data_IF_321145128566
#
_entry.id   IF_321145128566
#
_cell.length_a   1.000
_cell.length_b   1.000
_cell.length_c   1.000
_cell.angle_alpha   90.00
_cell.angle_beta   90.00
_cell.angle_gamma   90.00
#
_symmetry.space_group_name_H-M   'P 1'
#
loop_
_entity.id
_entity.type
_entity.pdbx_description
1 polymer ?
#
# COMPACT_ATOMS: atom_id res chain seq x y z
N UNK A 1 27.18 -10.31 73.59
CA UNK A 1 28.32 -10.33 72.37
C UNK A 1 27.22 -10.97 71.07
N UNK A 2 26.74 -10.19 70.05
CA UNK A 2 26.22 -10.88 68.94
C UNK A 2 25.71 -9.31 68.17
N UNK A 3 26.35 -8.78 67.93
CA UNK A 3 26.26 -7.58 67.21
C UNK A 3 27.35 -7.61 65.71
N UNK A 4 28.20 -7.95 65.90
CA UNK A 4 29.36 -7.92 64.87
C UNK A 4 29.06 -8.67 63.13
N UNK A 5 28.34 -10.11 64.02
CA UNK A 5 28.26 -10.66 62.63
C UNK A 5 27.20 -10.86 61.85
N UNK A 6 26.13 -9.96 62.12
CA UNK A 6 24.49 -9.39 61.29
C UNK A 6 25.08 -8.57 60.49
N UNK A 7 26.50 -7.24 61.31
CA UNK A 7 26.22 -6.40 60.55
C UNK A 7 27.11 -6.69 59.42
N UNK A 8 28.43 -7.69 59.42
CA UNK A 8 28.86 -8.62 58.16
C UNK A 8 27.85 -8.94 57.36
N UNK A 9 27.32 -9.68 57.79
CA UNK A 9 26.14 -10.29 56.64
C UNK A 9 25.09 -9.69 55.85
N UNK A 10 24.62 -8.30 56.39
CA UNK A 10 23.83 -6.96 56.01
C UNK A 10 24.64 -6.55 54.93
N UNK A 11 26.29 -6.16 54.94
CA UNK A 11 26.70 -5.54 54.05
C UNK A 11 26.82 -6.43 52.89
N UNK A 12 27.54 -8.23 53.46
CA UNK A 12 27.44 -8.68 51.98
C UNK A 12 26.11 -9.14 51.07
N UNK A 13 25.13 -9.34 52.00
CA UNK A 13 23.75 -9.10 50.94
C UNK A 13 23.28 -8.01 50.36
N UNK A 14 23.77 -7.36 50.99
CA UNK A 14 23.51 -5.94 49.55
C UNK A 14 24.30 -5.20 48.96
N UNK A 15 25.73 -5.72 49.47
CA UNK A 15 26.59 -5.82 47.97
C UNK A 15 26.29 -6.46 46.96
N UNK A 16 26.17 -8.17 47.46
CA UNK A 16 25.08 -9.18 46.12
C UNK A 16 24.30 -8.80 45.91
N UNK A 17 23.15 -8.07 46.25
CA UNK A 17 21.81 -7.83 45.78
C UNK A 17 22.41 -6.66 44.71
N UNK A 18 23.31 -5.51 44.78
CA UNK A 18 23.92 -4.49 43.98
C UNK A 18 24.06 -4.89 42.55
N UNK A 19 25.02 -6.34 43.09
CA UNK A 19 26.10 -6.60 41.81
C UNK A 19 24.85 -7.35 41.25
N UNK A 20 23.94 -8.03 41.77
CA UNK A 20 22.85 -8.81 40.81
C UNK A 20 21.69 -7.77 39.86
N UNK A 21 21.57 -6.64 40.78
CA UNK A 21 20.50 -5.47 40.03
C UNK A 21 21.73 -5.16 38.76
N UNK A 22 22.98 -4.82 39.11
CA UNK A 22 23.68 -4.14 37.83
C UNK A 22 23.86 -4.98 36.78
N UNK A 23 23.95 -6.25 37.12
CA UNK A 23 24.52 -7.62 35.85
C UNK A 23 22.79 -7.55 35.09
N UNK A 24 21.70 -7.34 35.94
CA UNK A 24 20.18 -7.66 35.36
C UNK A 24 20.51 -6.46 34.69
N UNK A 25 20.70 -5.16 35.34
CA UNK A 25 20.62 -4.39 33.91
C UNK A 25 21.23 -4.04 32.80
N UNK A 26 22.61 -4.72 33.13
CA UNK A 26 23.45 -4.73 31.92
C UNK A 26 23.18 -5.82 30.97
N UNK A 27 22.69 -6.99 31.19
CA UNK A 27 22.34 -7.70 30.91
C UNK A 27 20.84 -7.61 29.89
N UNK A 28 19.74 -6.96 30.65
CA UNK A 28 18.29 -6.70 30.12
C UNK A 28 18.87 -5.57 28.58
N UNK A 29 20.09 -4.56 29.00
CA UNK A 29 20.58 -3.78 27.37
C UNK A 29 20.99 -4.55 26.43
N UNK A 30 21.50 -5.74 26.75
CA UNK A 30 22.23 -6.73 25.65
C UNK A 30 20.92 -7.55 24.57
N UNK A 31 20.00 -7.88 25.42
CA UNK A 31 18.67 -8.15 24.87
C UNK A 31 18.30 -7.04 23.26
N UNK A 32 19.04 -7.64 22.03
CA UNK A 32 18.38 -6.78 21.03
C UNK A 32 16.97 -6.46 21.19
N UNK A 33 15.90 -5.02 20.92
CA UNK A 33 14.22 -4.98 20.81
C UNK A 33 14.66 -5.08 18.98
N UNK A 34 14.36 -6.57 18.31
CA UNK A 34 14.06 -7.13 17.17
C UNK A 34 12.38 -6.76 17.60
N UNK A 35 12.27 -5.96 16.62
CA UNK A 35 10.88 -5.92 16.24
C UNK A 35 10.64 -5.92 14.74
N UNK A 36 9.60 -6.59 13.74
CA UNK A 36 9.53 -6.90 12.72
C UNK A 36 9.32 -4.92 12.61
N UNK A 37 10.05 -4.14 11.61
CA UNK A 37 9.88 -3.18 11.25
C UNK A 37 11.40 -2.21 10.65
N UNK A 38 11.99 -0.81 11.09
CA UNK A 38 12.57 -0.22 10.37
C UNK A 38 13.73 -0.34 12.09
N UNK A 39 14.73 -0.19 11.62
CA UNK A 39 15.75 -0.66 13.15
C UNK A 39 15.99 1.12 13.76
N UNK A 40 15.84 2.19 13.08
CA UNK A 40 16.26 3.07 13.32
C UNK A 40 17.65 3.49 12.51
N UNK A 41 18.37 2.78 12.18
CA UNK A 41 19.82 2.89 11.51
C UNK A 41 19.53 2.56 10.48
N UNK A 42 18.58 2.75 9.61
CA UNK A 42 18.28 2.46 8.55
C UNK A 42 18.44 0.92 7.67
N UNK A 43 18.62 -0.12 8.53
CA UNK A 43 18.26 -1.40 8.23
C UNK A 43 16.55 -2.11 8.60
N UNK A 44 16.20 -2.69 8.42
CA UNK A 44 14.64 -3.31 8.69
C UNK A 44 14.69 -5.04 9.08
N UNK A 45 14.07 -5.27 9.79
CA UNK A 45 13.44 -6.55 10.43
C UNK A 45 12.36 -7.07 9.52
N UNK A 46 11.87 -7.83 8.87
CA UNK A 46 10.65 -8.35 8.14
C UNK A 46 9.79 -9.14 9.00
N UNK A 47 8.79 -9.46 9.17
CA UNK A 47 7.84 -10.41 9.93
C UNK A 47 8.63 -12.08 10.23
N UNK A 48 8.95 -12.47 9.41
CA UNK A 48 9.88 -13.69 9.65
C UNK A 48 11.42 -13.54 9.84
N UNK A 49 11.80 -12.50 10.56
CA UNK A 49 13.05 -12.44 11.04
C UNK A 49 14.25 -12.25 10.75
N UNK A 50 13.95 -11.90 9.24
CA UNK A 50 15.26 -11.17 8.26
C UNK A 50 15.96 -10.06 8.31
N UNK A 51 16.85 -9.96 8.70
CA UNK A 51 17.70 -8.52 8.40
C UNK A 51 17.38 -8.04 6.75
N UNK A 52 16.82 -6.18 6.76
CA UNK A 52 17.12 -6.09 5.44
C UNK A 52 18.13 -4.64 5.53
N UNK A 53 19.11 -5.01 4.69
CA UNK A 53 20.03 -3.44 4.62
C UNK A 53 19.97 -2.90 2.89
N UNK A 54 19.53 -1.52 3.21
CA UNK A 54 19.16 -1.18 1.96
C UNK A 54 20.11 -0.93 1.12
N UNK A 55 20.13 -0.85 -0.44
CA UNK A 55 20.92 -0.52 -1.22
C UNK A 55 21.23 0.73 -1.42
N UNK A 56 20.52 1.42 -1.06
CA UNK A 56 20.18 3.63 -1.07
C UNK A 56 19.21 4.00 0.26
N UNK A 57 19.34 4.98 -0.04
CA UNK A 57 18.05 5.83 0.90
C UNK A 57 16.89 5.35 1.12
N UNK A 58 16.21 5.09 1.99
CA UNK A 58 15.01 4.89 2.44
C UNK A 58 14.45 6.38 2.74
N UNK A 59 12.70 6.33 2.28
CA UNK A 59 12.36 7.43 2.45
C UNK A 59 10.69 7.19 2.92
N UNK A 60 9.98 7.82 4.21
CA UNK A 60 8.67 7.14 4.93
C UNK A 60 7.83 7.79 3.99
N UNK A 61 6.57 7.13 3.27
CA UNK A 61 5.47 7.68 2.58
C UNK A 61 4.12 7.33 3.83
N UNK A 62 3.26 7.82 3.33
CA UNK A 62 2.02 7.18 4.95
C UNK A 62 0.94 6.29 4.24
N UNK A 63 0.36 6.19 4.70
CA UNK A 63 -0.01 4.53 5.08
C UNK A 63 -0.66 3.74 3.86
N UNK A 64 0.13 2.61 3.67
CA UNK A 64 -0.71 1.38 2.33
C UNK A 64 -0.35 2.64 1.22
N UNK A 65 0.68 2.27 0.53
CA UNK A 65 1.21 2.49 -0.54
C UNK A 65 0.94 1.04 -1.40
N UNK A 66 0.35 0.96 -2.63
CA UNK A 66 -0.25 -0.41 -3.38
C UNK A 66 0.47 -0.22 -4.44
N UNK A 67 0.25 0.88 -5.22
CA UNK A 67 0.15 1.13 -7.04
C UNK A 67 2.01 2.67 -6.74
N UNK A 68 2.54 2.18 -7.77
CA UNK A 68 3.55 3.09 -7.95
C UNK A 68 4.14 3.46 -9.34
N UNK A 69 4.33 4.41 -9.54
CA UNK A 69 4.93 4.53 -11.30
C UNK A 69 5.53 6.01 -11.21
N UNK A 70 7.26 5.57 -11.46
CA UNK A 70 8.10 6.76 -12.06
C UNK A 70 7.43 7.60 -13.08
N UNK A 71 7.46 8.95 -13.33
CA UNK A 71 7.88 10.12 -14.13
C UNK A 71 9.11 9.45 -15.61
N UNK A 72 8.11 9.77 -16.77
CA UNK A 72 8.95 9.25 -17.84
C UNK A 72 10.49 9.90 -17.37
N UNK A 73 10.96 11.56 -16.97
CA UNK A 73 11.93 12.06 -16.46
C UNK A 73 12.81 11.08 -15.55
N UNK A 74 12.26 10.32 -14.69
CA UNK A 74 12.45 9.84 -13.34
C UNK A 74 12.54 11.07 -12.54
N UNK A 75 12.30 12.26 -12.28
CA UNK A 75 11.96 13.13 -11.25
C UNK A 75 11.04 12.89 -10.66
N UNK A 76 9.95 12.60 -10.78
CA UNK A 76 8.46 12.34 -9.57
C UNK A 76 8.27 10.81 -9.61
N UNK A 77 7.52 10.29 -8.78
CA UNK A 77 7.15 8.54 -8.25
C UNK A 77 5.40 9.09 -8.11
N UNK A 78 4.58 8.80 -8.74
CA UNK A 78 3.07 8.65 -8.80
C UNK A 78 3.00 7.43 -7.65
N UNK A 79 2.18 7.39 -6.32
CA UNK A 79 2.14 6.48 -5.49
C UNK A 79 0.53 6.65 -5.10
N UNK A 80 -0.18 5.77 -5.56
CA UNK A 80 -1.49 5.60 -4.82
C UNK A 80 -1.55 4.89 -3.81
N UNK A 81 -2.48 4.91 -2.51
CA UNK A 81 -2.62 4.74 -1.57
C UNK A 81 -3.84 4.43 -1.21
N UNK A 82 -4.23 2.76 -1.28
CA UNK A 82 -5.30 2.14 -1.35
C UNK A 82 -5.73 1.20 0.23
N UNK A 83 -5.73 2.37 1.20
CA UNK A 83 -5.95 2.23 2.57
C UNK A 83 -6.93 1.41 2.59
N UNK A 84 -6.79 1.52 4.19
CA UNK A 84 -8.36 1.15 4.94
C UNK A 84 -8.15 2.43 6.11
N UNK A 85 -9.46 3.21 5.38
CA UNK A 85 -9.54 5.03 5.74
C UNK A 85 -9.39 5.89 4.30
N UNK A 86 -8.85 6.37 4.58
CA UNK A 86 -8.59 7.70 3.49
C UNK A 86 -7.74 7.27 2.26
N UNK A 87 -8.08 7.30 1.17
CA UNK A 87 -7.48 6.75 -0.05
C UNK A 87 -6.64 7.85 -0.19
N UNK A 88 -5.54 8.09 -1.01
CA UNK A 88 -4.76 9.35 -1.63
C UNK A 88 -4.14 8.81 -2.57
N UNK A 89 -3.84 10.03 -3.43
CA UNK A 89 -2.72 9.89 -4.66
C UNK A 89 -1.52 10.72 -4.06
N UNK A 90 -0.46 10.77 -4.12
CA UNK A 90 0.80 11.53 -3.76
C UNK A 90 1.81 11.46 -4.90
N UNK A 91 2.19 12.76 -5.40
CA UNK A 91 3.72 13.08 -5.78
C UNK A 91 4.61 13.23 -5.08
N UNK A 92 5.36 12.44 -5.46
CA UNK A 92 6.97 12.04 -4.59
C UNK A 92 8.08 12.93 -5.69
N UNK A 93 8.83 14.15 -5.07
CA UNK A 93 10.39 14.53 -5.87
C UNK A 93 11.25 13.24 -5.13
N UNK A 94 12.03 12.54 -6.43
CA UNK A 94 12.71 11.81 -6.06
C UNK A 94 13.73 12.17 -5.83
N UNK A 95 14.71 13.28 -6.74
CA UNK A 95 15.44 13.68 -6.21
C UNK A 95 15.83 13.92 -4.51
N UNK A 96 14.79 15.12 -3.80
CA UNK A 96 15.03 15.64 -3.10
C UNK A 96 14.46 14.36 -1.88
N UNK A 97 13.78 13.33 -2.44
CA UNK A 97 13.21 12.30 -1.34
C UNK A 97 12.07 12.79 -0.24
N UNK A 98 11.33 13.67 -1.09
CA UNK A 98 10.15 14.26 -0.10
C UNK A 98 8.80 14.07 -1.05
N UNK A 99 7.49 14.43 -0.58
CA UNK A 99 6.49 14.18 -0.70
C UNK A 99 5.82 15.73 -1.05
N UNK A 100 5.39 16.16 -2.44
CA UNK A 100 5.40 17.52 -3.07
C UNK A 100 4.21 17.81 -2.86
N UNK A 101 3.06 16.62 -3.07
CA UNK A 101 1.58 17.17 -3.50
C UNK A 101 0.78 15.59 -2.30
N UNK A 102 -0.52 15.52 -2.37
CA UNK A 102 -1.13 14.90 -1.48
C UNK A 102 -2.57 15.27 -2.00
N UNK A 103 -3.20 14.25 -2.88
CA UNK A 103 -4.77 14.51 -3.47
C UNK A 103 -5.26 13.20 -2.18
N UNK A 104 -6.05 13.36 -1.49
CA UNK A 104 -7.29 12.65 -0.12
C UNK A 104 -8.42 12.41 -1.26
N UNK A 105 -9.02 11.18 -1.20
CA UNK A 105 -10.14 10.41 -1.45
C UNK A 105 -10.76 10.24 -0.48
N UNK A 106 -11.95 10.88 0.72
CA UNK A 106 -12.45 9.97 1.56
C UNK A 106 -13.52 9.69 0.89
N UNK A 107 -14.38 8.45 1.52
CA UNK A 107 -15.24 7.58 1.29
C UNK A 107 -16.60 8.91 0.79
N UNK A 108 -17.56 8.29 -0.56
CA UNK A 108 -17.30 6.95 -0.93
C UNK A 108 -16.41 7.26 -2.50
N UNK A 109 -15.50 8.31 -2.75
CA UNK A 109 -14.48 8.65 -3.86
C UNK A 109 -13.15 7.21 -3.16
N UNK A 110 -12.40 7.12 -4.27
CA UNK A 110 -11.29 5.93 -4.24
C UNK A 110 -10.32 6.54 -5.22
N UNK A 111 -9.16 5.86 -4.93
CA UNK A 111 -8.16 5.77 -5.57
C UNK A 111 -7.39 4.12 -5.43
N UNK A 112 -7.11 3.60 -6.54
CA UNK A 112 -6.44 2.00 -6.24
C UNK A 112 -5.19 1.47 -7.07
N UNK A 113 -5.03 0.41 -7.53
CA UNK A 113 -3.60 -0.36 -7.43
C UNK A 113 -2.85 0.48 -8.50
N UNK A 114 -3.80 0.83 -10.03
CA UNK A 114 -3.38 1.15 -11.01
C UNK A 114 -2.64 2.65 -11.10
N UNK A 115 -2.11 2.79 -11.69
CA UNK A 115 -1.44 4.02 -11.65
C UNK A 115 -0.09 4.14 -12.97
N UNK A 116 -0.65 5.52 -13.70
CA UNK A 116 0.46 5.39 -15.17
C UNK A 116 0.63 7.07 -15.12
N UNK A 117 1.79 6.97 -15.92
CA UNK A 117 1.84 8.60 -16.35
C UNK A 117 1.95 8.19 -17.88
N UNK A 118 1.55 9.59 -18.57
CA UNK A 118 1.58 9.42 -20.01
C UNK A 118 3.30 9.96 -20.36
N UNK A 119 3.44 9.91 -21.66
CA UNK A 119 4.47 9.33 -22.37
C UNK A 119 5.66 10.75 -22.02
N UNK A 120 4.44 12.02 -22.25
CA UNK A 120 5.68 13.38 -22.03
C UNK A 120 5.57 13.82 -20.58
N UNK A 121 4.82 12.88 -19.48
CA UNK A 121 5.42 13.11 -17.83
C UNK A 121 4.26 14.14 -17.65
N UNK A 122 3.04 14.70 -18.43
CA UNK A 122 2.36 16.23 -18.59
C UNK A 122 0.97 15.85 -17.79
N UNK A 123 0.86 14.66 -17.88
CA UNK A 123 -0.25 13.83 -17.20
C UNK A 123 0.01 12.83 -16.42
N UNK A 124 -0.76 12.01 -15.79
CA UNK A 124 -1.63 10.65 -14.70
C UNK A 124 -2.13 10.47 -14.76
N UNK A 125 -2.51 8.96 -14.60
CA UNK A 125 -4.04 8.53 -14.09
C UNK A 125 -3.58 7.69 -13.48
N UNK A 126 -5.16 7.19 -12.58
CA UNK A 126 -5.07 6.51 -10.93
C UNK A 126 -6.79 6.23 -11.41
N UNK A 127 -6.41 4.66 -11.18
CA UNK A 127 -7.53 4.09 -11.05
C UNK A 127 -8.35 4.10 -10.26
N UNK A 128 -10.19 3.99 -10.53
CA UNK A 128 -10.84 4.59 -8.98
C UNK A 128 -12.02 3.21 -9.33
N UNK A 129 -11.36 1.83 -9.23
CA UNK A 129 -12.60 1.18 -9.47
C UNK A 129 -13.62 0.81 -8.89
N UNK A 130 -13.93 1.09 -7.65
CA UNK A 130 -15.28 1.23 -6.77
C UNK A 130 -15.93 2.48 -7.71
N UNK A 131 -15.83 3.52 -8.10
CA UNK A 131 -16.43 5.05 -8.54
C UNK A 131 -16.40 4.58 -9.52
N UNK A 132 -15.96 3.37 -10.67
CA UNK A 132 -16.36 3.31 -12.25
C UNK A 132 -15.69 4.03 -13.21
N UNK A 133 -14.22 4.78 -12.73
CA UNK A 133 -14.01 6.00 -13.73
C UNK A 133 -12.05 5.39 -13.35
N UNK A 134 -11.39 6.23 -14.42
CA UNK A 134 -10.38 6.49 -13.93
C UNK A 134 -9.71 8.34 -13.65
N UNK A 135 -8.44 8.40 -12.47
CA UNK A 135 -8.83 9.86 -12.44
C UNK A 135 -7.41 10.20 -13.27
N UNK A 136 -7.96 11.08 -13.95
CA UNK A 136 -6.61 11.93 -14.36
C UNK A 136 -6.31 13.55 -13.62
N UNK A 137 -5.25 13.51 -14.22
CA UNK A 137 -4.32 14.23 -13.67
C UNK A 137 -3.33 15.40 -14.31
N UNK A 138 -3.14 16.50 -14.20
CA UNK A 138 -2.22 17.47 -14.73
C UNK A 138 -0.95 17.31 -13.64
N UNK A 139 0.16 16.98 -13.95
CA UNK A 139 1.26 16.74 -13.32
C UNK A 139 2.21 18.07 -13.66
N UNK A 140 2.54 18.91 -12.48
CA UNK A 140 3.36 19.78 -12.44
C UNK A 140 4.77 19.57 -11.73
N UNK A 141 5.92 20.50 -11.87
CA UNK A 141 7.01 19.74 -10.76
C UNK A 141 6.69 19.87 -9.36
N UNK A 142 5.96 20.40 -8.84
CA UNK A 142 5.77 20.09 -7.67
C UNK A 142 4.01 20.38 -7.01
N UNK A 143 2.87 19.90 -8.02
CA UNK A 143 1.65 19.86 -7.86
C UNK A 143 0.78 18.91 -8.84
N UNK A 144 0.23 17.74 -8.48
CA UNK A 144 -1.09 17.05 -8.95
C UNK A 144 -2.19 18.17 -9.01
N UNK A 145 -2.81 18.32 -10.05
CA UNK A 145 -4.11 19.10 -10.22
C UNK A 145 -5.32 17.98 -10.95
N UNK A 146 -6.32 17.56 -10.16
CA UNK A 146 -6.85 16.39 -11.01
C UNK A 146 -8.02 17.32 -11.91
N UNK A 147 -8.18 16.48 -12.83
CA UNK A 147 -9.02 16.69 -14.29
C UNK A 147 -9.84 16.47 -14.47
N UNK A 148 -10.80 16.63 -15.76
CA UNK A 148 -12.04 15.34 -15.80
C UNK A 148 -11.88 14.20 -15.67
N UNK A 149 -12.25 13.76 -14.63
CA UNK A 149 -12.13 11.90 -14.52
C UNK A 149 -13.03 11.21 -16.38
N UNK A 150 -11.87 10.14 -16.52
CA UNK A 150 -12.57 9.21 -17.91
C UNK A 150 -13.40 8.42 -17.17
N UNK A 151 -15.26 8.57 -17.19
CA UNK A 151 -16.05 7.53 -17.16
C UNK A 151 -15.47 6.44 -18.05
N UNK A 152 -15.96 5.16 -16.86
CA UNK A 152 -15.98 3.97 -17.36
C UNK A 152 -17.48 3.54 -17.83
N UNK A 153 -17.61 3.11 -19.17
CA UNK A 153 -18.72 2.73 -19.13
C UNK A 153 -19.34 1.20 -18.71
N UNK A 154 -20.69 1.38 -17.68
CA UNK A 154 -20.77 -0.28 -17.08
C UNK A 154 -21.41 -0.92 -17.76
N UNK A 155 -21.29 -2.37 -18.39
CA UNK A 155 -21.64 -3.74 -19.46
C UNK A 155 -22.80 -3.62 -19.41
N UNK A 156 -23.88 -3.12 -18.66
CA UNK A 156 -25.61 -2.68 -18.84
C UNK A 156 -25.84 -1.59 -19.58
N UNK A 157 -24.90 -0.77 -20.00
CA UNK A 157 -25.46 0.48 -20.62
C UNK A 157 -25.43 0.26 -21.81
N UNK A 158 -24.54 -1.13 -22.48
CA UNK A 158 -25.16 -1.62 -23.95
C UNK A 158 -26.21 -2.66 -23.87
N UNK A 159 -27.12 -2.80 -22.75
CA UNK A 159 -28.47 -3.50 -22.95
C UNK A 159 -29.98 -2.38 -23.37
N UNK A 160 -29.36 -1.09 -23.46
CA UNK A 160 -30.67 -0.03 -23.90
C UNK A 160 -30.68 0.00 -25.44
N UNK A 161 -30.98 -0.26 -25.75
CA UNK A 161 -31.94 -0.08 -27.25
C UNK A 161 -31.38 -0.11 -28.64
N UNK A 162 -30.21 -0.85 -28.92
CA UNK A 162 -29.80 -0.88 -30.31
C UNK A 162 -30.61 -1.82 -31.11
N UNK A 163 -31.50 -1.53 -31.81
CA UNK A 163 -32.51 -2.54 -32.69
C UNK A 163 -31.53 -3.40 -34.00
N UNK A 164 -30.77 -2.59 -33.88
CA UNK A 164 -29.96 -3.08 -35.19
C UNK A 164 -28.99 -4.49 -35.34
N UNK A 165 -29.00 -4.92 -34.01
CA UNK A 165 -28.67 -6.54 -33.90
C UNK A 165 -29.70 -7.32 -33.72
N UNK A 166 -30.45 -7.53 -34.27
CA UNK A 166 -31.68 -8.81 -34.45
C UNK A 166 -31.19 -9.20 -35.49
N UNK A 167 -30.01 -9.41 -36.43
CA UNK A 167 -29.55 -9.63 -37.52
C UNK A 167 -28.14 -10.81 -37.42
N UNK A 168 -27.56 -11.04 -35.79
CA UNK A 168 -26.87 -12.04 -35.75
C UNK A 168 -26.87 -13.01 -34.62
N UNK A 169 -28.09 -13.34 -34.08
CA UNK A 169 -28.20 -14.68 -33.13
C UNK A 169 -28.40 -16.05 -33.98
N UNK A 170 -29.26 -15.73 -35.41
CA UNK A 170 -29.50 -17.03 -36.00
C UNK A 170 -28.89 -17.58 -36.96
N UNK A 171 -27.59 -17.65 -36.89
CA UNK A 171 -26.70 -18.59 -38.10
C UNK A 171 -25.08 -19.86 -37.39
N UNK A 172 -25.54 -20.26 -36.17
CA UNK A 172 -24.84 -21.39 -35.76
C UNK A 172 -25.63 -21.99 -35.52
N UNK A 173 -26.98 -22.45 -35.45
CA UNK A 173 -27.39 -24.41 -35.66
C UNK A 173 -27.80 -24.76 -37.55
N UNK A 174 -26.70 -25.27 -37.87
CA UNK A 174 -27.07 -25.73 -39.22
C UNK A 174 -27.23 -27.49 -38.68
N UNK A 175 -27.89 -27.86 -38.94
CA UNK A 175 -28.64 -29.57 -39.60
C UNK A 175 -27.59 -30.68 -39.55
N UNK A 176 -27.30 -31.40 -38.58
CA UNK A 176 -27.83 -32.77 -38.12
C UNK A 176 -27.40 -33.27 -37.03
N UNK A 177 -28.66 -33.59 -36.06
CA UNK A 177 -28.78 -34.97 -35.24
C UNK A 177 -28.78 -33.93 -33.43
N UNK A 178 -29.83 -33.36 -33.12
CA UNK A 178 -30.37 -33.10 -31.94
C UNK A 178 -29.67 -33.23 -30.46
N UNK A 179 -29.30 -32.39 -30.07
CA UNK A 179 -29.72 -31.66 -29.09
C UNK A 179 -28.92 -30.19 -27.80
N UNK A 180 -29.90 -29.20 -28.43
CA UNK A 180 -29.93 -28.02 -27.53
C UNK A 180 -30.28 -28.34 -26.21
N UNK A 181 -30.13 -28.43 -25.22
CA UNK A 181 -30.77 -28.15 -23.61
C UNK A 181 -30.02 -27.40 -23.30
N UNK A 182 -30.73 -26.19 -22.74
CA UNK A 182 -30.85 -25.20 -22.51
C UNK A 182 -30.13 -25.77 -20.59
N UNK A 183 -29.50 -25.40 -19.75
CA UNK A 183 -29.50 -24.99 -18.43
C UNK A 183 -28.70 -23.90 -18.09
N UNK A 184 -30.09 -23.06 -17.85
CA UNK A 184 -29.34 -21.71 -16.68
C UNK A 184 -29.93 -22.11 -15.23
N UNK A 185 -28.55 -22.24 -14.92
CA UNK A 185 -28.68 -22.34 -13.23
C UNK A 185 -27.79 -21.95 -12.93
N UNK A 186 -27.77 -20.31 -12.43
CA UNK A 186 -27.35 -19.54 -11.15
C UNK A 186 -25.85 -20.19 -10.69
N UNK A 187 -25.14 -18.57 -11.11
CA UNK A 187 -24.29 -18.15 -9.84
C UNK A 187 -24.29 -17.14 -9.32
N UNK A 188 -24.76 -17.60 -7.96
CA UNK A 188 -24.54 -16.69 -6.65
C UNK A 188 -23.36 -16.63 -6.03
N UNK A 189 -22.87 -14.86 -6.27
CA UNK A 189 -21.93 -14.85 -4.69
C UNK A 189 -22.84 -14.89 -3.52
#
# INVERSE_FOLDING_TARGET
MRGLGSRRAFVIVVGAMAILTVTAIAFARFIPDEYPGPQGDGTAITPVGQLVTPAGSQMKLEERPYGMAPSPDGAHLLVSNAGVDTQSVMLVDVPGQEIVDEIEYPAPESSTLGVAFSPDGSHAYVSAGPNNKIRAYAVDASNLTELEPVELETKDAMAVGDKRLEGWSETLCRRRDRQCLADSRSQKW
#
